data_IF_422487716725
#
_entry.id   IF_422487716725
#
_cell.length_a   1.000
_cell.length_b   1.000
_cell.length_c   1.000
_cell.angle_alpha   90.00
_cell.angle_beta   90.00
_cell.angle_gamma   90.00
#
_symmetry.space_group_name_H-M   'P 1'
#
loop_
_entity.id
_entity.type
_entity.pdbx_description
1 polymer ?
#
# COMPACT_ATOMS: atom_id res chain seq x y z
N UNK A 1 -5.32 -68.79 3.51
CA UNK A 1 -5.60 -67.41 2.88
C UNK A 1 -5.06 -66.60 3.40
N UNK A 2 -4.38 -65.91 2.71
CA UNK A 2 -3.41 -64.59 3.21
C UNK A 2 -4.50 -63.14 3.22
N UNK A 3 -4.46 -62.65 4.12
CA UNK A 3 -4.78 -61.39 4.29
C UNK A 3 -3.76 -60.57 4.34
N UNK A 4 -3.36 -59.99 3.10
CA UNK A 4 -2.80 -58.86 3.24
C UNK A 4 -3.30 -57.64 3.55
N UNK A 5 -2.82 -56.78 4.46
CA UNK A 5 -2.54 -55.68 5.62
C UNK A 5 -1.88 -54.67 4.75
N UNK A 6 -2.81 -54.08 3.91
CA UNK A 6 -2.50 -53.07 2.69
C UNK A 6 -2.26 -51.65 3.64
N UNK A 7 -2.12 -51.75 5.11
CA UNK A 7 -1.51 -50.83 6.18
C UNK A 7 -0.02 -50.41 6.15
N UNK A 8 1.38 -51.06 5.24
CA UNK A 8 2.58 -50.22 5.56
C UNK A 8 2.74 -49.62 4.88
N UNK A 9 1.78 -48.74 4.17
CA UNK A 9 2.10 -47.37 3.55
C UNK A 9 1.86 -46.29 3.32
N UNK A 10 1.30 -45.65 4.74
CA UNK A 10 1.22 -44.71 5.43
C UNK A 10 2.03 -43.94 5.76
N UNK A 11 2.45 -42.63 5.30
CA UNK A 11 4.00 -41.91 5.99
C UNK A 11 3.36 -41.60 7.29
N UNK A 12 4.53 -42.40 8.66
CA UNK A 12 3.91 -42.05 9.97
C UNK A 12 4.26 -40.52 10.31
N UNK A 13 3.51 -40.32 11.22
CA UNK A 13 3.27 -39.02 11.60
C UNK A 13 4.58 -37.94 11.69
N UNK A 14 4.38 -36.93 11.07
CA UNK A 14 5.29 -35.78 10.74
C UNK A 14 5.66 -35.15 12.42
N UNK A 15 7.28 -35.55 12.98
CA UNK A 15 7.71 -34.74 13.90
C UNK A 15 7.39 -33.45 14.28
N UNK A 16 7.68 -32.30 13.00
CA UNK A 16 7.23 -31.32 13.27
C UNK A 16 6.15 -30.51 13.00
N UNK A 17 4.83 -31.50 12.41
CA UNK A 17 3.57 -30.82 12.15
C UNK A 17 2.73 -31.79 12.84
N UNK A 18 3.03 -32.83 13.46
CA UNK A 18 2.50 -33.73 13.34
C UNK A 18 0.97 -34.48 12.76
N UNK A 19 1.29 -34.26 11.16
CA UNK A 19 0.71 -34.66 10.36
C UNK A 19 0.84 -36.18 10.20
N UNK A 20 -0.07 -36.82 10.26
CA UNK A 20 -0.26 -38.61 10.02
C UNK A 20 -0.89 -38.71 8.79
N UNK A 21 -1.69 -37.80 7.92
CA UNK A 21 -2.14 -38.42 6.86
C UNK A 21 -1.36 -37.88 5.57
N UNK A 22 -0.21 -37.49 5.27
CA UNK A 22 0.69 -37.84 4.70
C UNK A 22 0.54 -36.90 3.91
N UNK A 23 -0.18 -35.58 4.26
CA UNK A 23 -0.33 -34.22 3.54
C UNK A 23 0.81 -33.12 3.78
N UNK A 24 1.58 -33.61 4.65
CA UNK A 24 3.03 -33.23 4.96
C UNK A 24 3.68 -32.67 4.19
N UNK A 25 4.17 -31.34 3.22
CA UNK A 25 5.32 -31.75 2.77
C UNK A 25 6.66 -31.77 3.37
N UNK A 26 7.03 -32.33 4.01
CA UNK A 26 8.28 -33.17 5.00
C UNK A 26 9.32 -33.37 4.43
N UNK A 27 9.06 -33.58 2.76
CA UNK A 27 10.02 -34.67 1.78
C UNK A 27 10.96 -33.39 1.32
N UNK A 28 10.57 -32.18 1.17
CA UNK A 28 10.96 -31.37 0.54
C UNK A 28 12.22 -30.59 0.76
N UNK A 29 13.05 -30.29 0.20
CA UNK A 29 14.53 -29.61 0.88
C UNK A 29 14.17 -27.86 0.16
N UNK A 30 15.26 -27.61 1.28
CA UNK A 30 15.55 -26.23 0.56
C UNK A 30 16.24 -26.08 -0.88
N UNK A 31 15.48 -24.51 -1.73
CA UNK A 31 16.77 -24.62 -2.38
C UNK A 31 18.00 -23.92 -2.15
N UNK A 32 19.54 -24.42 -2.76
CA UNK A 32 20.44 -24.41 -2.06
C UNK A 32 20.91 -24.58 -0.85
N UNK A 33 20.15 -25.42 0.00
CA UNK A 33 20.33 -25.35 1.33
C UNK A 33 19.89 -24.34 2.48
N UNK A 34 18.93 -22.77 1.70
CA UNK A 34 19.62 -21.61 2.15
C UNK A 34 17.36 -20.82 2.24
N UNK A 35 16.79 -21.27 0.64
CA UNK A 35 15.56 -20.68 0.36
C UNK A 35 14.79 -21.24 0.58
N UNK A 36 13.46 -21.07 0.96
CA UNK A 36 12.08 -21.67 0.92
C UNK A 36 11.39 -20.64 0.21
N UNK A 37 10.30 -20.94 -0.42
CA UNK A 37 9.14 -20.22 -1.25
C UNK A 37 7.93 -20.74 -0.38
N UNK A 38 6.82 -19.21 -0.06
CA UNK A 38 5.72 -19.94 0.55
C UNK A 38 4.38 -19.36 -0.74
N UNK A 39 3.85 -20.03 -0.73
CA UNK A 39 2.52 -19.60 -1.27
C UNK A 39 1.72 -18.21 -0.56
N UNK A 40 0.99 -17.47 -0.84
CA UNK A 40 0.10 -16.22 0.42
C UNK A 40 -0.90 -16.86 -0.06
N UNK A 41 -1.34 -17.56 0.67
CA UNK A 41 -2.89 -17.84 1.19
C UNK A 41 -4.26 -16.66 1.47
N UNK A 42 -5.22 -16.87 1.62
CA UNK A 42 -6.14 -15.68 1.52
C UNK A 42 -6.10 -14.76 2.99
N UNK A 43 -5.38 -15.64 3.98
CA UNK A 43 -5.25 -14.58 5.28
C UNK A 43 -4.03 -14.64 5.54
N UNK A 44 -3.00 -14.39 4.34
CA UNK A 44 -1.46 -14.10 4.54
C UNK A 44 -0.93 -13.20 5.75
N UNK A 45 -1.83 -11.91 5.40
CA UNK A 45 -1.62 -10.74 5.31
C UNK A 45 -1.35 -10.69 7.37
N UNK A 46 -2.48 -11.57 7.90
CA UNK A 46 -2.62 -11.61 8.94
C UNK A 46 -1.78 -12.67 9.92
N UNK A 47 -1.89 -13.96 9.28
CA UNK A 47 -0.89 -15.18 9.40
C UNK A 47 -0.11 -15.81 8.69
N UNK A 48 0.85 -15.53 8.19
CA UNK A 48 1.89 -16.42 7.18
C UNK A 48 2.36 -17.66 7.82
N UNK A 49 1.83 -19.07 7.49
CA UNK A 49 2.58 -20.12 7.71
C UNK A 49 4.22 -20.24 7.30
N UNK A 50 5.07 -20.68 8.20
CA UNK A 50 6.31 -21.43 7.64
C UNK A 50 5.62 -22.77 7.43
N UNK A 51 6.16 -22.88 5.68
CA UNK A 51 5.82 -24.89 5.30
C UNK A 51 6.78 -25.47 6.06
N UNK A 52 5.96 -26.78 6.50
CA UNK A 52 6.72 -27.67 7.24
C UNK A 52 8.41 -28.07 7.24
N UNK A 53 8.73 -28.57 5.87
CA UNK A 53 9.81 -28.44 5.25
C UNK A 53 10.98 -27.32 5.70
N UNK A 54 10.24 -25.92 5.77
CA UNK A 54 11.22 -25.24 6.14
C UNK A 54 11.17 -24.90 7.40
N UNK A 55 10.46 -25.53 8.41
CA UNK A 55 10.05 -25.36 9.73
C UNK A 55 11.76 -25.46 10.24
N UNK A 56 12.26 -26.30 10.44
CA UNK A 56 13.29 -27.10 10.97
C UNK A 56 14.60 -25.90 10.65
N UNK A 57 14.69 -25.40 9.83
CA UNK A 57 15.66 -24.56 8.93
C UNK A 57 15.62 -22.97 9.82
N UNK A 58 14.17 -22.85 9.46
CA UNK A 58 14.02 -21.47 10.45
C UNK A 58 14.21 -21.56 11.84
N UNK A 59 13.85 -22.69 12.57
CA UNK A 59 13.71 -22.61 14.01
C UNK A 59 15.20 -22.27 14.57
N UNK A 60 16.30 -23.54 13.69
CA UNK A 60 17.84 -23.66 13.75
C UNK A 60 18.13 -22.32 13.61
N UNK A 61 17.51 -21.47 12.66
CA UNK A 61 18.34 -20.54 12.24
C UNK A 61 18.43 -19.29 13.06
N UNK A 62 16.59 -18.86 13.28
CA UNK A 62 16.13 -18.43 14.70
C UNK A 62 16.90 -18.42 15.85
N UNK A 63 17.60 -19.34 16.02
CA UNK A 63 18.09 -19.79 17.44
C UNK A 63 16.72 -20.35 18.50
N UNK A 64 15.58 -20.58 18.14
CA UNK A 64 14.77 -21.48 18.95
C UNK A 64 15.05 -22.68 19.54
N UNK A 65 15.43 -23.21 20.94
CA UNK A 65 16.18 -24.30 21.35
C UNK A 65 15.11 -25.56 21.37
N UNK A 66 13.73 -25.61 21.29
CA UNK A 66 13.20 -26.51 21.57
C UNK A 66 11.49 -26.26 20.47
N UNK A 67 11.62 -26.98 19.37
CA UNK A 67 10.62 -26.72 18.75
C UNK A 67 9.16 -26.83 19.41
N UNK A 68 8.78 -27.53 20.29
CA UNK A 68 7.54 -27.80 20.29
C UNK A 68 7.32 -26.55 21.47
N UNK A 69 8.33 -25.66 21.43
CA UNK A 69 8.32 -24.87 22.91
C UNK A 69 6.89 -23.64 22.33
N UNK A 70 6.35 -22.94 22.99
CA UNK A 70 5.47 -21.73 22.95
C UNK A 70 6.46 -20.77 23.05
N UNK A 71 6.94 -20.14 21.83
CA UNK A 71 8.21 -19.06 22.15
C UNK A 71 7.65 -18.31 21.07
N UNK A 72 7.93 -16.53 21.27
CA UNK A 72 8.12 -15.76 20.13
C UNK A 72 8.96 -15.07 20.37
N UNK A 73 9.97 -14.98 19.00
CA UNK A 73 11.20 -14.20 18.82
C UNK A 73 10.46 -13.11 18.19
N UNK A 74 11.32 -11.62 18.26
CA UNK A 74 11.43 -10.76 17.12
C UNK A 74 12.47 -10.98 16.29
N UNK A 75 12.66 -10.74 15.12
CA UNK A 75 13.12 -11.12 14.03
C UNK A 75 13.39 -10.18 12.93
N UNK A 76 14.51 -9.73 12.06
CA UNK A 76 14.40 -8.91 11.31
C UNK A 76 14.03 -9.65 9.62
N UNK A 77 13.06 -9.14 8.96
CA UNK A 77 12.97 -9.13 7.40
C UNK A 77 13.53 -8.01 6.50
N UNK A 78 14.29 -8.84 6.13
CA UNK A 78 15.13 -7.90 5.12
C UNK A 78 14.79 -7.82 3.54
N UNK A 79 14.97 -7.01 2.88
CA UNK A 79 14.80 -6.72 1.12
C UNK A 79 16.19 -6.60 0.73
N UNK A 80 16.30 -6.77 -0.41
CA UNK A 80 17.39 -6.42 -1.35
C UNK A 80 17.41 -4.96 -1.69
N UNK A 81 16.39 -4.10 -0.90
CA UNK A 81 15.50 -3.09 -1.28
C UNK A 81 15.99 -1.88 -0.09
N UNK A 82 16.93 -2.52 0.78
CA UNK A 82 17.12 -1.48 2.24
C UNK A 82 16.44 -1.58 2.91
N UNK A 83 15.26 -2.09 2.85
CA UNK A 83 14.29 -1.72 3.48
C UNK A 83 13.88 -3.57 4.79
N UNK A 84 14.04 -2.87 6.23
CA UNK A 84 14.17 -3.49 7.06
C UNK A 84 12.51 -3.79 7.85
N UNK A 85 11.80 -4.90 7.98
CA UNK A 85 10.72 -4.83 8.96
C UNK A 85 11.00 -5.98 10.37
N UNK A 86 11.04 -5.71 11.61
CA UNK A 86 11.03 -5.96 13.27
C UNK A 86 9.77 -6.59 12.57
N UNK A 87 9.64 -8.09 12.57
CA UNK A 87 8.88 -8.90 12.67
C UNK A 87 8.83 -9.84 14.28
N UNK A 88 7.53 -10.41 14.67
CA UNK A 88 7.29 -11.49 15.83
C UNK A 88 7.22 -12.80 14.96
N UNK A 89 7.86 -13.82 14.60
CA UNK A 89 7.82 -15.47 14.44
C UNK A 89 7.31 -15.72 15.87
N UNK A 90 6.16 -16.85 15.84
CA UNK A 90 5.79 -17.40 16.80
C UNK A 90 5.59 -18.54 16.92
N UNK A 91 5.95 -19.74 17.40
CA UNK A 91 6.46 -20.72 17.73
C UNK A 91 5.37 -21.45 18.72
N UNK A 92 4.97 -22.87 17.93
CA UNK A 92 4.32 -23.35 18.81
C UNK A 92 4.14 -25.00 18.50
N UNK A 93 3.46 -26.03 18.94
CA UNK A 93 4.32 -27.46 18.43
C UNK A 93 4.52 -27.83 17.39
N UNK A 94 3.44 -27.76 16.61
CA UNK A 94 3.00 -27.93 15.69
C UNK A 94 3.24 -27.18 13.93
N UNK A 95 3.49 -25.88 14.80
CA UNK A 95 3.05 -25.04 14.07
C UNK A 95 4.37 -23.27 13.77
N UNK A 96 4.81 -22.89 13.32
CA UNK A 96 5.48 -21.93 13.17
C UNK A 96 4.89 -20.57 12.20
N UNK A 97 4.74 -19.33 12.51
CA UNK A 97 4.22 -18.50 11.68
C UNK A 97 4.52 -16.97 11.59
N UNK A 98 4.37 -16.20 10.68
CA UNK A 98 4.75 -14.80 10.53
C UNK A 98 3.22 -13.72 11.45
N UNK A 99 2.57 -13.02 12.21
CA UNK A 99 1.52 -12.16 12.01
C UNK A 99 1.61 -11.24 13.27
N UNK A 100 2.13 -10.12 12.37
CA UNK A 100 1.77 -9.09 13.21
C UNK A 100 2.07 -7.68 11.90
N UNK A 101 1.52 -6.49 12.64
CA UNK A 101 1.36 -4.91 11.87
C UNK A 101 2.69 -4.98 10.69
N UNK A 102 3.91 -5.56 10.88
CA UNK A 102 5.30 -5.17 10.54
C UNK A 102 5.37 -6.39 9.38
N UNK A 103 4.67 -7.53 9.31
CA UNK A 103 4.16 -8.09 8.44
C UNK A 103 3.08 -7.67 7.00
N UNK A 104 2.10 -7.10 7.65
CA UNK A 104 0.86 -6.91 7.01
C UNK A 104 1.51 -5.47 6.35
N UNK A 105 2.62 -4.79 7.27
CA UNK A 105 3.46 -3.52 6.67
C UNK A 105 4.14 -3.84 5.24
N UNK A 106 5.08 -4.85 5.56
CA UNK A 106 5.75 -5.74 4.32
C UNK A 106 5.16 -5.89 3.30
N UNK A 107 4.07 -6.65 3.64
CA UNK A 107 2.93 -7.40 2.07
C UNK A 107 2.72 -6.05 1.47
N UNK A 108 1.89 -4.87 2.16
CA UNK A 108 0.92 -3.78 1.45
C UNK A 108 2.49 -3.21 1.31
N UNK A 109 3.40 -2.83 1.41
CA UNK A 109 4.53 -2.19 1.05
C UNK A 109 4.86 -2.46 -0.41
N UNK A 110 5.00 -4.01 -0.66
CA UNK A 110 5.10 -5.03 -1.78
C UNK A 110 3.86 -5.35 -2.91
N UNK A 111 2.78 -4.65 -2.25
CA UNK A 111 1.41 -5.25 -3.16
C UNK A 111 1.60 -6.73 -3.52
N UNK A 112 1.90 -7.83 -2.11
CA UNK A 112 1.68 -9.01 -2.31
C UNK A 112 0.21 -9.14 -2.25
N UNK A 113 0.04 -10.48 -3.17
CA UNK A 113 -1.61 -10.78 -3.40
C UNK A 113 -1.58 -12.36 -3.05
N UNK A 114 -2.83 -12.48 -2.90
CA UNK A 114 -3.18 -14.05 -2.71
C UNK A 114 -2.87 -14.85 -4.00
N UNK A 115 -2.15 -15.94 -3.82
CA UNK A 115 -1.82 -16.67 -4.63
C UNK A 115 -0.19 -16.49 -5.01
N UNK A 116 0.54 -15.32 -4.62
CA UNK A 116 1.53 -15.35 -4.93
C UNK A 116 2.81 -16.15 -4.22
N UNK A 117 3.73 -16.00 -4.73
CA UNK A 117 5.33 -16.80 -4.47
C UNK A 117 5.67 -16.19 -3.64
N UNK A 118 6.15 -16.44 -2.48
CA UNK A 118 7.26 -15.11 -1.98
C UNK A 118 8.79 -16.13 -1.64
N UNK A 119 9.50 -15.84 -1.87
CA UNK A 119 10.75 -16.42 -1.54
C UNK A 119 11.38 -15.59 -0.38
N UNK A 120 11.71 -16.32 0.63
CA UNK A 120 12.76 -16.32 1.95
C UNK A 120 14.20 -16.98 1.99
N UNK A 121 15.19 -15.89 2.39
CA UNK A 121 16.53 -16.84 2.37
C UNK A 121 17.05 -16.44 3.57
N UNK A 122 17.63 -17.72 4.40
CA UNK A 122 18.32 -17.93 5.47
C UNK A 122 19.27 -17.51 5.58
N UNK A 123 19.83 -17.00 4.34
CA UNK A 123 21.23 -16.88 4.10
C UNK A 123 22.23 -17.82 4.72
N UNK A 124 23.95 -17.97 4.26
CA UNK A 124 24.70 -18.63 4.40
C UNK A 124 24.45 -19.29 5.85
N UNK A 125 24.36 -20.82 6.00
CA UNK A 125 24.35 -21.39 7.55
C UNK A 125 25.82 -21.25 7.70
N UNK A 126 26.68 -21.21 7.55
CA UNK A 126 28.11 -21.83 7.91
C UNK A 126 28.70 -19.96 8.63
N UNK A 127 27.51 -18.62 7.92
CA UNK A 127 27.69 -17.21 9.01
C UNK A 127 26.73 -17.24 9.35
N UNK A 128 27.71 -17.24 10.80
CA UNK A 128 26.77 -16.95 12.05
C UNK A 128 26.29 -15.17 11.62
N UNK A 129 24.89 -15.14 12.20
CA UNK A 129 24.15 -14.17 12.00
C UNK A 129 24.14 -13.04 13.54
N UNK A 130 24.60 -11.90 13.63
CA UNK A 130 24.25 -10.97 14.51
C UNK A 130 23.26 -10.90 14.64
N UNK A 131 22.28 -11.01 13.92
CA UNK A 131 20.67 -10.25 14.56
C UNK A 131 19.76 -11.37 13.51
N UNK A 132 18.87 -12.37 13.75
CA UNK A 132 18.30 -13.08 12.95
C UNK A 132 16.86 -12.45 12.00
N UNK A 133 17.66 -12.89 11.49
CA UNK A 133 17.71 -11.66 9.84
C UNK A 133 16.93 -13.36 8.85
N UNK A 134 16.04 -12.94 8.16
CA UNK A 134 15.48 -13.87 6.99
C UNK A 134 15.35 -12.40 5.97
N UNK A 135 15.79 -12.65 4.76
CA UNK A 135 15.50 -11.97 3.63
C UNK A 135 14.73 -12.46 2.86
N UNK A 136 13.45 -11.50 2.53
CA UNK A 136 12.52 -11.50 1.79
C UNK A 136 13.07 -11.26 0.47
N UNK A 137 13.12 -12.19 -0.35
CA UNK A 137 13.41 -12.01 -1.74
C UNK A 137 12.32 -11.33 -3.27
N UNK A 138 12.46 -10.35 -3.82
CA UNK A 138 11.36 -9.32 -4.18
C UNK A 138 11.84 -9.26 -5.31
N UNK A 139 11.67 -8.95 -6.33
CA UNK A 139 12.37 -8.43 -7.99
C UNK A 139 11.47 -7.47 -7.66
N UNK A 140 10.10 -7.33 -7.34
CA UNK A 140 9.42 -5.51 -7.90
C UNK A 140 9.88 -4.41 -6.84
N UNK A 141 10.06 -3.45 -6.97
CA UNK A 141 10.17 -2.32 -6.57
C UNK A 141 9.00 -1.85 -5.41
N UNK A 142 9.27 -1.54 -4.44
CA UNK A 142 8.12 -0.82 -3.35
C UNK A 142 7.10 -0.49 -4.01
N UNK A 143 6.30 -0.37 -4.16
CA UNK A 143 4.60 0.02 -4.61
C UNK A 143 3.95 1.64 -3.75
N UNK A 144 4.67 1.37 -2.30
CA UNK A 144 4.26 2.44 -1.36
C UNK A 144 5.40 2.93 -0.50
N UNK A 145 5.79 4.18 0.08
CA UNK A 145 7.01 4.54 0.57
C UNK A 145 6.67 4.36 2.13
N UNK A 146 8.14 4.36 2.78
CA UNK A 146 7.81 4.06 4.03
C UNK A 146 6.95 5.15 4.86
N UNK A 147 6.88 6.54 4.25
CA UNK A 147 6.22 7.52 4.56
C UNK A 147 4.78 7.41 4.81
N UNK A 148 4.37 6.32 4.33
CA UNK A 148 3.17 5.77 4.40
C UNK A 148 2.42 5.00 5.55
N UNK A 149 3.29 4.44 5.88
CA UNK A 149 3.19 3.36 6.96
C UNK A 149 3.52 4.16 8.20
N UNK A 150 4.30 5.75 8.10
CA UNK A 150 4.41 6.75 9.60
C UNK A 150 3.52 7.66 9.60
N UNK A 151 2.02 7.61 8.21
CA UNK A 151 1.36 8.73 8.11
C UNK A 151 -0.08 8.17 9.33
N UNK A 152 -0.81 9.34 9.34
CA UNK A 152 -2.03 9.00 10.11
C UNK A 152 -3.01 8.02 9.58
N UNK A 153 -4.06 7.19 10.40
CA UNK A 153 -5.27 6.12 9.90
C UNK A 153 -5.39 6.85 8.54
N UNK A 154 -5.79 8.29 8.65
CA UNK A 154 -7.30 8.40 7.92
C UNK A 154 -5.85 9.16 6.59
N UNK A 155 -4.28 9.81 6.91
CA UNK A 155 -3.96 9.76 5.43
C UNK A 155 -3.74 8.74 4.67
N UNK A 156 -3.65 7.36 5.52
CA UNK A 156 -3.80 6.24 4.87
C UNK A 156 -4.85 5.70 3.95
N UNK A 157 -5.99 5.89 4.44
CA UNK A 157 -7.41 5.78 3.93
C UNK A 157 -7.16 7.12 3.22
N UNK A 158 -6.83 7.73 3.40
CA UNK A 158 -6.89 8.79 1.43
C UNK A 158 -5.98 8.24 0.48
N UNK A 159 -5.15 7.81 1.14
CA UNK A 159 -3.72 7.33 0.02
C UNK A 159 -4.64 5.68 -0.63
N UNK A 160 -4.85 4.97 0.45
CA UNK A 160 -5.65 3.67 -0.44
C UNK A 160 -6.85 4.12 -1.48
N UNK A 161 -7.83 5.18 -1.36
CA UNK A 161 -8.95 5.62 -1.91
C UNK A 161 -8.67 6.41 -2.91
N UNK A 162 -7.58 6.80 -3.97
CA UNK A 162 -7.03 7.57 -4.60
C UNK A 162 -7.49 6.97 -6.07
N UNK A 163 -8.28 7.74 -6.89
CA UNK A 163 -9.01 7.40 -8.14
C UNK A 163 -7.72 7.69 -9.01
N UNK A 164 -7.20 7.13 -9.49
CA UNK A 164 -6.43 7.63 -10.53
C UNK A 164 -7.23 6.82 -12.25
N UNK A 165 -7.04 7.58 -12.91
CA UNK A 165 -7.76 7.67 -14.05
C UNK A 165 -6.30 6.78 -15.05
N UNK A 166 -6.98 6.24 -16.37
CA UNK A 166 -5.80 5.38 -17.06
C UNK A 166 -4.51 5.92 -17.37
N UNK A 167 -3.12 5.78 -16.63
CA UNK A 167 -2.10 6.24 -17.19
C UNK A 167 -1.83 7.10 -16.71
N UNK A 168 -2.22 7.24 -15.48
CA UNK A 168 -2.20 8.29 -14.10
C UNK A 168 -1.47 7.77 -13.01
N UNK A 169 -0.91 6.30 -13.25
CA UNK A 169 -0.28 5.62 -11.84
C UNK A 169 1.17 6.41 -11.55
N UNK A 170 1.32 6.72 -9.92
CA UNK A 170 1.62 7.18 -9.72
C UNK A 170 3.32 6.48 -8.78
N UNK A 171 4.64 6.62 -9.42
CA UNK A 171 5.85 6.62 -9.18
C UNK A 171 5.84 5.96 -7.79
N UNK A 172 6.87 5.03 -7.47
CA UNK A 172 7.24 5.07 -5.80
C UNK A 172 7.47 6.89 -5.12
N UNK A 173 8.60 7.45 -5.89
CA UNK A 173 8.65 8.48 -5.73
C UNK A 173 7.31 9.64 -5.61
N UNK A 174 6.89 9.83 -6.56
CA UNK A 174 5.56 10.50 -6.52
C UNK A 174 4.47 9.80 -5.31
N UNK A 175 4.50 8.53 -4.92
CA UNK A 175 3.66 8.57 -4.17
C UNK A 175 4.17 9.16 -2.68
N UNK A 176 5.60 8.90 -2.56
CA UNK A 176 5.41 9.97 -1.76
C UNK A 176 5.22 11.37 -1.03
N UNK A 177 5.30 11.95 -2.81
CA UNK A 177 4.30 13.41 -2.85
C UNK A 177 2.77 13.37 -2.70
N UNK A 178 2.40 12.07 -3.06
CA UNK A 178 0.84 11.90 -2.72
C UNK A 178 0.53 12.12 -0.78
N UNK A 179 1.58 11.15 -0.74
CA UNK A 179 1.16 11.17 1.09
C UNK A 179 1.44 12.38 1.77
N UNK A 180 2.61 13.43 1.37
CA UNK A 180 2.82 14.40 1.61
C UNK A 180 1.73 15.50 1.46
N UNK A 181 1.03 15.73 0.17
CA UNK A 181 -0.20 16.17 0.04
C UNK A 181 -1.86 15.70 0.85
N UNK A 182 -1.79 14.49 0.99
CA UNK A 182 -2.92 14.41 1.98
C UNK A 182 -2.26 14.81 3.66
N UNK A 183 -1.34 14.62 3.82
CA UNK A 183 -0.26 15.21 4.88
C UNK A 183 -0.96 16.01 5.52
N UNK A 184 -0.85 16.96 4.38
CA UNK A 184 -1.09 18.79 4.67
C UNK A 184 -2.39 18.67 4.69
N UNK A 185 -2.51 18.46 3.92
CA UNK A 185 -4.48 18.62 3.70
C UNK A 185 -5.08 18.31 5.34
N UNK A 186 -4.65 17.04 5.45
CA UNK A 186 -4.83 16.45 7.62
C UNK A 186 -4.78 18.03 8.06
N UNK A 187 -3.75 18.57 8.24
CA UNK A 187 -2.77 19.69 9.08
C UNK A 187 -3.48 21.02 8.67
N UNK A 188 -3.87 21.34 7.40
CA UNK A 188 -4.68 22.54 7.32
C UNK A 188 -5.93 22.54 7.49
N UNK A 189 -6.67 21.11 7.76
CA UNK A 189 -8.11 20.88 8.02
C UNK A 189 -7.72 21.37 9.68
N UNK A 190 -6.93 20.51 10.54
CA UNK A 190 -7.14 20.68 11.64
C UNK A 190 -6.57 22.12 12.25
N UNK A 191 -5.79 22.67 11.30
CA UNK A 191 -5.00 24.05 11.88
C UNK A 191 -6.34 25.47 11.40
N UNK A 192 -6.86 25.35 10.63
CA UNK A 192 -8.28 26.14 10.07
C UNK A 192 -9.40 25.48 10.77
N UNK A 193 -9.60 24.86 11.92
CA UNK A 193 -10.18 24.12 12.27
C UNK A 193 -11.83 23.60 10.88
N UNK A 194 -11.05 23.05 10.01
CA UNK A 194 -12.72 22.83 8.73
C UNK A 194 -13.89 22.58 9.49
N UNK A 195 -15.30 22.43 9.08
CA UNK A 195 -16.16 22.08 9.87
C UNK A 195 -16.45 20.77 9.34
N UNK A 196 -17.07 19.49 9.70
CA UNK A 196 -17.30 18.60 9.66
C UNK A 196 -17.61 18.65 8.02
N UNK A 197 -17.02 17.32 7.21
CA UNK A 197 -17.17 17.55 5.81
C UNK A 197 -18.81 16.13 6.04
N UNK A 198 -19.40 16.63 4.90
CA UNK A 198 -20.45 15.63 4.56
C UNK A 198 -20.00 14.34 3.71
N UNK A 199 -18.89 14.12 3.28
CA UNK A 199 -18.32 13.30 2.49
C UNK A 199 -17.12 12.86 2.84
N UNK A 200 -16.78 11.34 2.19
CA UNK A 200 -15.27 10.95 2.37
C UNK A 200 -14.53 11.41 1.74
N UNK A 201 -13.47 11.30 1.43
CA UNK A 201 -12.00 12.39 0.50
C UNK A 201 -11.54 10.99 0.04
N UNK A 202 -11.57 11.40 -1.59
CA UNK A 202 -12.01 10.81 -2.93
C UNK A 202 -10.75 11.50 -3.49
N UNK A 203 -9.29 11.26 -2.85
CA UNK A 203 -8.21 11.61 -3.54
C UNK A 203 -8.37 11.48 -5.01
N UNK A 204 -8.01 12.05 -6.20
CA UNK A 204 -8.10 12.31 -7.72
C UNK A 204 -6.79 12.36 -8.08
N UNK A 205 -5.86 11.21 -8.94
CA UNK A 205 -5.01 11.56 -9.69
C UNK A 205 -5.42 11.45 -11.10
N UNK A 206 -5.02 12.55 -11.90
CA UNK A 206 -4.97 12.20 -13.70
C UNK A 206 -3.93 13.03 -14.47
N UNK A 207 -3.65 12.44 -15.81
CA UNK A 207 -2.57 13.04 -16.54
C UNK A 207 -3.96 14.22 -17.09
N UNK A 208 -3.04 15.54 -17.31
CA UNK A 208 -3.99 16.50 -17.83
C UNK A 208 -3.83 16.27 -18.91
N UNK A 209 -5.33 16.00 -19.77
CA UNK A 209 -5.27 15.91 -21.31
C UNK A 209 -6.33 16.84 -21.91
N UNK A 210 -6.46 16.65 -23.40
CA UNK A 210 -7.75 17.11 -24.08
C UNK A 210 -8.80 16.46 -23.75
N UNK A 211 -9.31 15.68 -22.55
CA UNK A 211 -10.06 14.82 -22.70
C UNK A 211 -10.63 15.23 -20.99
N UNK A 212 -10.05 15.63 -20.72
CA UNK A 212 -10.54 15.78 -18.99
C UNK A 212 -10.07 17.70 -18.65
N UNK A 213 -9.40 18.25 -19.50
CA UNK A 213 -9.32 19.35 -19.48
C UNK A 213 -9.12 20.15 -21.25
N UNK A 214 -10.32 21.24 -21.52
CA UNK A 214 -10.11 21.58 -23.16
C UNK A 214 -10.82 23.00 -22.61
N UNK A 215 -10.15 23.98 -23.27
CA UNK A 215 -10.20 25.30 -23.03
C UNK A 215 -10.00 26.01 -21.85
N UNK A 216 -11.35 26.13 -20.86
CA UNK A 216 -11.51 26.72 -19.59
C UNK A 216 -12.29 25.79 -18.58
N UNK A 217 -12.32 24.03 -19.27
CA UNK A 217 -12.83 23.27 -18.12
C UNK A 217 -12.07 22.51 -17.96
N UNK A 218 -12.16 22.01 -16.29
CA UNK A 218 -11.85 20.79 -16.26
C UNK A 218 -13.18 19.98 -15.77
N UNK A 219 -13.34 18.48 -15.77
CA UNK A 219 -13.65 17.36 -15.85
C UNK A 219 -12.95 16.24 -15.09
N UNK A 220 -14.37 16.24 -13.88
CA UNK A 220 -13.63 14.91 -12.64
C UNK A 220 -14.96 14.40 -12.38
N UNK A 221 -14.52 12.78 -12.60
CA UNK A 221 -14.58 11.83 -12.90
C UNK A 221 -15.83 11.51 -11.43
N UNK A 222 -17.27 10.89 -11.63
CA UNK A 222 -18.58 10.84 -10.66
C UNK A 222 -17.80 10.28 -9.73
N UNK A 223 -16.68 9.00 -10.00
CA UNK A 223 -16.24 8.61 -8.24
C UNK A 223 -15.69 9.33 -7.44
N UNK A 224 -15.16 10.80 -7.95
CA UNK A 224 -14.34 11.66 -7.25
C UNK A 224 -15.50 12.69 -6.71
N UNK A 225 -16.38 12.74 -7.24
CA UNK A 225 -17.73 13.54 -6.87
C UNK A 225 -18.24 13.52 -5.43
N UNK A 226 -17.95 14.19 -4.48
CA UNK A 226 -19.33 13.72 -3.24
C UNK A 226 -20.83 13.87 -3.26
N UNK A 227 -21.23 13.08 -3.01
CA UNK A 227 -22.96 12.96 -3.25
C UNK A 227 -23.45 13.87 -2.72
N UNK A 228 -23.25 14.37 -1.39
CA UNK A 228 -23.74 15.70 -1.11
C UNK A 228 -23.99 16.95 -2.24
N UNK A 229 -22.90 16.61 -3.10
CA UNK A 229 -23.10 18.40 -3.98
C UNK A 229 -24.09 18.88 -4.56
N UNK A 230 -24.03 20.04 -4.48
CA UNK A 230 -25.66 20.43 -5.56
C UNK A 230 -24.84 20.50 -6.83
N UNK A 231 -26.11 19.90 -7.77
CA UNK A 231 -25.81 20.24 -9.25
C UNK A 231 -25.29 20.97 -10.01
N UNK A 232 -25.38 22.75 -9.05
CA UNK A 232 -24.70 23.25 -9.66
C UNK A 232 -24.04 24.47 -8.53
N UNK A 233 -23.44 24.74 -8.36
CA UNK A 233 -22.88 25.94 -7.82
C UNK A 233 -21.23 26.52 -7.33
N UNK A 234 -20.31 27.31 -6.93
CA UNK A 234 -19.36 27.70 -6.74
C UNK A 234 -18.37 26.80 -5.89
N UNK A 235 -17.11 26.63 -6.44
CA UNK A 235 -15.91 25.71 -6.03
C UNK A 235 -15.14 26.79 -5.51
N UNK A 236 -14.21 26.61 -4.24
CA UNK A 236 -13.20 26.99 -3.29
C UNK A 236 -12.17 26.35 -4.17
N UNK A 237 -11.61 26.94 -5.07
CA UNK A 237 -9.74 26.06 -5.28
C UNK A 237 -8.71 26.29 -4.93
N UNK A 238 -7.95 25.76 -4.40
CA UNK A 238 -6.93 26.11 -3.50
C UNK A 238 -5.68 25.22 -3.89
N UNK A 239 -4.53 25.34 -3.83
CA UNK A 239 -3.16 25.14 -3.91
C UNK A 239 -2.49 25.06 -2.71
N UNK A 240 -2.51 24.05 -1.88
CA UNK A 240 -2.00 24.28 -0.78
C UNK A 240 0.09 24.50 -0.94
N UNK A 241 0.60 23.66 -1.74
CA UNK A 241 1.82 23.77 -2.13
C UNK A 241 2.91 24.23 -3.09
N UNK A 242 3.89 24.14 -2.81
CA UNK A 242 4.29 25.37 -1.92
C UNK A 242 4.11 26.95 -2.45
N UNK A 243 4.49 27.96 -1.26
CA UNK A 243 4.20 29.25 -2.11
C UNK A 243 2.86 29.92 -1.32
N UNK A 244 2.12 31.29 -2.21
CA UNK A 244 1.08 31.74 -1.39
C UNK A 244 0.05 31.34 -2.32
N UNK A 245 -0.56 30.46 -1.80
CA UNK A 245 -2.00 29.52 -1.71
C UNK A 245 -3.27 29.81 -3.31
N UNK A 246 -3.17 29.59 -3.94
CA UNK A 246 -4.33 29.64 -4.94
C UNK A 246 -5.46 30.15 -4.07
N UNK A 247 -6.45 31.42 -4.57
CA UNK A 247 -7.65 31.41 -3.62
C UNK A 247 -8.84 31.52 -4.84
N UNK A 248 -8.99 30.81 -5.50
CA UNK A 248 -9.70 30.82 -6.95
C UNK A 248 -11.61 30.09 -6.29
N UNK A 249 -12.14 31.10 -6.96
CA UNK A 249 -13.33 30.79 -7.04
C UNK A 249 -14.26 30.26 -8.56
N UNK A 250 -14.26 29.00 -8.69
CA UNK A 250 -14.70 28.29 -10.30
C UNK A 250 -16.05 27.54 -9.99
N UNK A 251 -17.04 28.38 -10.79
CA UNK A 251 -18.37 27.80 -11.16
C UNK A 251 -18.22 26.50 -11.47
N UNK A 252 -18.69 25.23 -10.79
CA UNK A 252 -19.12 24.30 -11.20
C UNK A 252 -20.40 23.42 -11.87
N UNK A 253 -20.61 22.24 -12.21
CA UNK A 253 -21.82 21.85 -12.55
C UNK A 253 -21.67 20.55 -12.64
N UNK A 254 -22.58 19.57 -11.91
CA UNK A 254 -22.53 18.33 -11.75
C UNK A 254 -23.64 17.44 -13.31
N UNK A 255 -23.05 16.55 -13.54
CA UNK A 255 -23.79 15.73 -14.66
C UNK A 255 -24.85 15.21 -14.12
N UNK A 256 -26.37 15.53 -14.83
CA UNK A 256 -26.97 14.69 -13.99
C UNK A 256 -27.01 12.94 -14.59
N UNK A 257 -26.55 13.08 -16.08
CA UNK A 257 -26.71 11.55 -16.72
C UNK A 257 -25.49 11.45 -16.53
N UNK A 258 -23.95 11.44 -16.28
CA UNK A 258 -22.85 10.97 -16.09
C UNK A 258 -22.20 10.58 -14.64
N UNK A 259 -22.96 11.73 -13.77
CA UNK A 259 -22.76 11.91 -12.34
C UNK A 259 -21.31 12.65 -12.13
N UNK A 260 -20.73 12.93 -13.67
CA UNK A 260 -19.20 13.28 -13.29
C UNK A 260 -18.85 15.47 -13.13
N UNK A 261 -18.25 15.56 -12.46
CA UNK A 261 -18.30 17.38 -12.70
C UNK A 261 -17.51 18.15 -13.56
N UNK A 262 -18.01 19.30 -13.81
CA UNK A 262 -17.42 19.91 -14.98
C UNK A 262 -17.15 21.37 -13.96
N UNK A 263 -15.92 22.05 -13.89
CA UNK A 263 -15.64 23.18 -13.52
C UNK A 263 -14.94 24.13 -14.02
N UNK A 264 -15.84 25.39 -14.61
CA UNK A 264 -15.40 26.07 -15.21
C UNK A 264 -14.12 27.00 -14.92
N UNK A 265 -13.68 27.90 -15.58
CA UNK A 265 -12.50 28.71 -15.17
C UNK A 265 -11.33 28.37 -14.63
N UNK A 266 -11.07 27.05 -14.89
CA UNK A 266 -9.95 26.23 -14.49
C UNK A 266 -8.66 26.64 -15.45
N UNK A 267 -8.74 27.45 -16.38
CA UNK A 267 -7.72 27.81 -17.37
C UNK A 267 -7.05 28.99 -16.28
N UNK A 268 -8.15 29.83 -14.81
CA UNK A 268 -6.94 30.26 -13.99
C UNK A 268 -5.66 29.84 -13.49
N UNK A 269 -5.90 28.49 -13.25
CA UNK A 269 -5.24 27.71 -12.47
C UNK A 269 -4.24 27.07 -13.14
N UNK A 270 -4.55 26.72 -14.12
CA UNK A 270 -3.30 26.31 -15.55
C UNK A 270 -2.23 27.62 -15.78
N UNK A 271 -2.77 28.71 -16.33
CA UNK A 271 -1.95 30.10 -16.51
C UNK A 271 -1.01 30.37 -15.10
N UNK A 272 -1.21 29.72 -13.64
CA UNK A 272 -0.84 30.54 -12.35
C UNK A 272 0.79 29.98 -12.78
N UNK A 273 1.66 30.34 -12.97
CA UNK A 273 3.31 30.02 -12.06
C UNK A 273 2.90 29.74 -10.40
N UNK A 274 3.31 28.37 -10.65
CA UNK A 274 3.46 27.66 -9.19
C UNK A 274 4.82 26.43 -8.83
N UNK A 275 5.37 26.25 -7.98
CA UNK A 275 5.90 25.22 -7.84
C UNK A 275 5.37 23.81 -8.06
N UNK A 276 5.88 22.88 -8.67
CA UNK A 276 5.57 21.91 -8.75
C UNK A 276 5.52 20.82 -7.81
N UNK A 277 4.48 19.99 -7.52
CA UNK A 277 4.82 19.04 -6.25
C UNK A 277 6.33 18.45 -6.37
N UNK A 278 6.85 18.03 -5.55
CA UNK A 278 8.39 17.29 -5.47
C UNK A 278 9.26 17.85 -6.31
N UNK A 279 9.57 19.05 -6.88
CA UNK A 279 10.56 20.07 -7.81
C UNK A 279 10.33 21.22 -7.13
N UNK A 280 11.86 21.95 -7.33
CA UNK A 280 11.97 23.03 -7.53
C UNK A 280 11.73 23.80 -7.82
N UNK A 281 11.32 23.63 -9.02
CA UNK A 281 10.55 24.21 -10.54
C UNK A 281 9.11 24.70 -10.51
N UNK A 282 9.33 26.04 -10.39
CA UNK A 282 8.11 27.40 -11.01
C UNK A 282 8.00 27.07 -11.99
N UNK A 283 6.48 26.80 -12.90
CA UNK A 283 6.07 26.99 -14.17
C UNK A 283 4.36 26.52 -14.16
N UNK A 284 3.89 27.29 -15.13
CA UNK A 284 2.49 26.96 -15.15
C UNK A 284 2.60 25.00 -15.65
N UNK A 285 1.21 25.03 -15.39
CA UNK A 285 0.97 23.39 -15.77
C UNK A 285 0.54 23.90 -17.12
N UNK A 286 0.66 22.07 -17.51
CA UNK A 286 0.64 22.34 -19.24
C UNK A 286 -0.06 20.84 -19.12
N UNK A 287 -0.81 20.20 -20.94
CA UNK A 287 -1.16 19.20 -21.19
C UNK A 287 0.31 18.46 -20.93
N UNK A 288 -0.14 16.74 -20.17
CA UNK A 288 0.95 15.68 -19.58
C UNK A 288 1.30 16.08 -18.55
N UNK A 289 1.06 16.92 -17.70
CA UNK A 289 1.32 16.65 -16.04
C UNK A 289 0.09 16.10 -15.49
N UNK A 290 0.57 15.37 -14.37
CA UNK A 290 -0.58 14.73 -13.24
C UNK A 290 -1.34 15.77 -12.40
N UNK A 291 -2.47 16.07 -12.40
CA UNK A 291 -2.80 16.59 -11.16
C UNK A 291 -3.28 16.03 -10.14
N UNK A 292 -3.18 16.05 -8.79
CA UNK A 292 -3.56 15.55 -7.78
C UNK A 292 -4.77 16.48 -7.29
N UNK A 293 -6.04 16.28 -7.00
CA UNK A 293 -7.19 17.11 -6.72
C UNK A 293 -7.73 15.90 -5.34
N UNK A 294 -8.53 16.94 -4.52
CA UNK A 294 -9.19 16.24 -3.51
C UNK A 294 -10.63 17.61 -3.13
N UNK A 295 -11.78 16.96 -3.82
CA UNK A 295 -12.52 17.67 -3.40
C UNK A 295 -13.64 17.06 -2.21
N UNK A 296 -13.72 18.61 -1.41
CA UNK A 296 -14.19 18.37 -0.10
C UNK A 296 -15.59 19.48 0.00
N UNK A 297 -16.55 18.66 0.52
CA UNK A 297 -17.78 19.61 0.33
C UNK A 297 -17.95 19.66 2.02
N UNK A 298 -18.48 20.48 2.59
CA UNK A 298 -18.57 20.72 3.87
C UNK A 298 -19.61 21.96 4.68
N UNK A 299 -19.67 21.95 5.51
CA UNK A 299 -20.66 23.58 6.09
C UNK A 299 -20.16 25.02 5.60
N UNK A 300 -18.54 24.78 5.44
CA UNK A 300 -17.75 25.90 4.69
C UNK A 300 -18.04 26.22 2.81
N UNK A 301 -18.89 25.11 2.30
CA UNK A 301 -19.06 25.14 1.12
C UNK A 301 -18.00 23.80 0.31
N UNK A 302 -18.00 23.59 -0.87
CA UNK A 302 -17.40 23.58 -1.47
C UNK A 302 -15.86 23.44 -2.11
N UNK A 303 -14.83 22.76 -1.74
CA UNK A 303 -13.87 23.03 -1.87
C UNK A 303 -12.52 22.12 -2.62
N UNK A 304 -12.06 22.89 -3.68
CA UNK A 304 -11.14 21.48 -4.57
C UNK A 304 -9.59 21.63 -3.76
N UNK A 305 -8.96 20.91 -3.44
CA UNK A 305 -7.24 21.27 -3.19
C UNK A 305 -6.87 20.47 -4.07
N UNK A 306 -5.80 20.69 -4.79
CA UNK A 306 -5.20 20.50 -6.18
C UNK A 306 -3.41 20.91 -6.01
N UNK A 307 -2.66 19.48 -6.32
CA UNK A 307 -1.42 20.33 -6.37
C UNK A 307 -1.05 19.13 -8.32
N UNK A 308 -0.15 19.65 -8.74
CA UNK A 308 0.45 19.65 -10.01
C UNK A 308 2.23 18.86 -9.48
N UNK A 309 1.81 17.72 -9.80
CA UNK A 309 3.61 16.61 -10.48
C UNK A 309 3.61 16.86 -11.89
N UNK A 310 4.69 17.09 -12.63
CA UNK A 310 5.32 17.10 -13.54
C UNK A 310 5.30 15.95 -14.70
#
# INVERSE_FOLDING_TARGET
MSYSSDDENRPGECDWCHDDRGICDRFIVLDEDQRFSIKLEETFDVHTLIPCFARRYVLERMGFEDHESFETKKIILSTHHGVDFQVKLYNAQSVTHFGCKNWEALCKMYGFDEGMLVTMDLGDPTIEQERPTIFVLVDTPPILPPSYFHSSKNVRKMVDRTYYTEGSELTYQEKNHLVGFCTDLENYNVYNRTPQHYGQYVPLVHVLNYGNYHGDTLIIPNDCVPHLMYTRGSLHVLNIHPGRPTNLNCPYRVSKRSGGMIIKEWKKCMDSRKELLGSNIQRRAKIGDRMIAILHNGESGSTSFYAILP
#
